data_IF_732437142011
#
_entry.id   IF_732437142011
#
_cell.length_a   1.000
_cell.length_b   1.000
_cell.length_c   1.000
_cell.angle_alpha   90.00
_cell.angle_beta   90.00
_cell.angle_gamma   90.00
#
_symmetry.space_group_name_H-M   'P 1'
#
loop_
_entity.id
_entity.type
_entity.pdbx_description
1 polymer ?
#
# COMPACT_ATOMS: atom_id res chain seq x y z
N UNK A 1 11.18 -7.30 -14.59
CA UNK A 1 10.87 -6.61 -13.41
C UNK A 1 9.55 -6.98 -12.90
N UNK A 2 9.49 -7.71 -11.87
CA UNK A 2 8.55 -8.22 -11.44
C UNK A 2 7.02 -7.06 -11.01
N UNK A 3 5.78 -7.05 -11.21
CA UNK A 3 5.06 -5.88 -10.65
C UNK A 3 3.95 -6.44 -9.42
N UNK A 4 4.10 -5.78 -8.43
CA UNK A 4 3.11 -6.06 -7.28
C UNK A 4 2.35 -5.07 -6.97
N UNK A 5 0.91 -5.49 -6.69
CA UNK A 5 -0.07 -4.92 -6.23
C UNK A 5 -0.43 -5.74 -5.00
N UNK A 6 -0.51 -4.17 -4.15
CA UNK A 6 -0.42 -4.47 -2.37
C UNK A 6 -1.93 -3.74 -2.10
N UNK A 7 -3.09 -4.53 -1.60
CA UNK A 7 -4.40 -4.16 -1.22
C UNK A 7 -4.01 -3.67 0.01
N UNK A 8 -4.29 -2.06 0.07
CA UNK A 8 -3.82 -1.55 1.67
C UNK A 8 -5.02 -1.55 2.52
N UNK A 9 -4.66 -0.42 3.00
CA UNK A 9 -6.15 0.26 4.42
C UNK A 9 -5.59 -0.48 5.68
N UNK A 10 -4.58 -0.90 6.06
CA UNK A 10 -3.71 -0.80 7.27
C UNK A 10 -2.16 -0.27 7.12
N UNK A 11 -1.43 -0.21 8.12
CA UNK A 11 -0.56 0.31 8.37
C UNK A 11 0.65 -0.76 7.68
N UNK A 12 0.68 -2.54 7.79
CA UNK A 12 1.49 -2.79 7.82
C UNK A 12 1.60 -3.16 6.20
N UNK A 13 0.46 -3.00 5.43
CA UNK A 13 0.41 -2.91 4.05
C UNK A 13 1.60 -1.64 3.48
N UNK A 14 1.38 -0.18 3.75
CA UNK A 14 1.99 0.85 4.10
C UNK A 14 3.67 0.17 4.25
N UNK A 15 3.95 0.01 5.42
CA UNK A 15 5.06 -0.25 5.64
C UNK A 15 5.90 -1.40 4.53
N UNK A 16 4.98 -2.47 4.39
CA UNK A 16 5.25 -3.28 3.11
C UNK A 16 5.60 -2.79 2.23
N UNK A 17 4.45 -2.22 1.37
CA UNK A 17 4.90 -1.07 0.14
C UNK A 17 6.32 -0.46 0.02
N UNK A 18 6.42 0.13 1.46
CA UNK A 18 7.51 1.32 1.49
C UNK A 18 9.33 0.05 1.24
N UNK A 19 9.16 -1.32 1.98
CA UNK A 19 9.94 -1.56 1.98
C UNK A 19 10.47 -2.75 0.37
N UNK A 20 9.64 -3.19 -0.44
CA UNK A 20 9.18 -3.20 -1.68
C UNK A 20 9.54 -2.32 -3.11
N UNK A 21 9.19 -1.25 -2.59
CA UNK A 21 9.96 -0.85 -3.88
C UNK A 21 10.99 -0.16 -4.18
N UNK A 22 12.33 -0.73 -3.15
CA UNK A 22 13.48 -0.23 -3.67
C UNK A 22 13.57 -1.79 -4.63
N UNK A 23 12.94 -2.69 -4.74
CA UNK A 23 13.35 -3.85 -5.64
C UNK A 23 12.24 -3.91 -6.19
N UNK A 24 11.17 -3.97 -6.22
CA UNK A 24 10.20 -4.06 -7.59
C UNK A 24 9.09 -2.99 -8.01
N UNK A 25 8.12 -2.92 -8.44
CA UNK A 25 7.79 -1.91 -9.17
C UNK A 25 6.11 -2.27 -8.76
N UNK A 26 5.90 -1.14 -7.50
CA UNK A 26 5.03 -1.95 -6.55
C UNK A 26 3.83 -0.72 -6.84
N UNK A 27 2.36 -1.26 -6.82
CA UNK A 27 1.17 -0.19 -6.36
C UNK A 27 0.61 -0.51 -5.70
N UNK A 28 0.59 0.34 -4.51
CA UNK A 28 -0.58 0.30 -3.19
C UNK A 28 -1.80 0.73 -3.87
N UNK A 29 -3.04 -0.55 -3.57
CA UNK A 29 -4.39 0.18 -3.55
C UNK A 29 -4.83 0.28 -2.41
N UNK A 30 -5.69 1.67 -2.14
CA UNK A 30 -6.21 1.89 -0.85
C UNK A 30 -7.84 1.85 -1.50
N UNK A 31 -8.80 0.98 -0.97
CA UNK A 31 -10.10 0.67 -1.37
C UNK A 31 -11.14 1.46 -0.79
N UNK A 32 -11.26 2.80 -0.34
CA UNK A 32 -11.79 4.22 -0.03
C UNK A 32 -13.15 3.39 0.70
N UNK A 33 -12.78 2.62 1.30
CA UNK A 33 -14.01 1.68 2.04
C UNK A 33 -14.35 2.52 3.70
N UNK A 34 -13.80 4.18 3.31
CA UNK A 34 -14.68 4.47 5.06
C UNK A 34 -14.80 6.33 4.38
N UNK A 35 -15.50 6.99 4.72
CA UNK A 35 -16.47 8.26 4.08
C UNK A 35 -14.69 8.94 4.79
N UNK A 36 -14.34 9.18 5.68
CA UNK A 36 -13.24 9.81 6.09
C UNK A 36 -12.23 8.81 6.89
N UNK A 37 -11.05 8.31 5.72
CA UNK A 37 -9.84 7.62 6.01
C UNK A 37 -9.06 8.08 7.31
N UNK A 38 -9.27 7.84 8.35
CA UNK A 38 -8.10 8.27 9.07
C UNK A 38 -6.81 8.36 8.51
N UNK A 39 -6.24 9.33 9.07
CA UNK A 39 -4.64 9.36 8.72
C UNK A 39 -3.51 7.87 8.92
N UNK A 40 -3.27 7.26 8.06
CA UNK A 40 -2.36 6.41 8.61
C UNK A 40 -1.06 6.62 8.08
N UNK A 41 -0.32 6.74 9.12
CA UNK A 41 0.66 6.63 9.64
C UNK A 41 1.96 5.38 9.17
#
# INVERSE_FOLDING_TARGET
MKKILILGGTTEARQLAGKLVEDFLVTLSLAGRTESPVAQG
#
